data_IF_087932062488
#
_entry.id   IF_087932062488
#
_cell.length_a   1.000
_cell.length_b   1.000
_cell.length_c   1.000
_cell.angle_alpha   90.00
_cell.angle_beta   90.00
_cell.angle_gamma   90.00
#
_symmetry.space_group_name_H-M   'P 1'
#
loop_
_entity.id
_entity.type
_entity.pdbx_description
1 polymer ?
#
# COMPACT_ATOMS: atom_id res chain seq x y z
N UNK A 1 20.78 -1.24 3.21
CA UNK A 1 20.36 -2.05 2.01
C UNK A 1 19.02 -1.73 1.67
N UNK A 2 18.71 -0.91 0.25
CA UNK A 2 18.04 -0.76 -0.13
C UNK A 2 16.70 -1.45 -0.41
N UNK A 3 15.56 -1.77 0.74
CA UNK A 3 14.84 -2.53 0.70
C UNK A 3 14.12 -2.72 -0.97
N UNK A 4 14.50 -3.69 -2.18
CA UNK A 4 13.44 -4.22 -2.94
C UNK A 4 12.07 -3.13 -3.29
N UNK A 5 12.08 -2.00 -4.08
CA UNK A 5 10.86 -1.05 -4.70
C UNK A 5 10.98 -1.43 -5.82
N UNK A 6 11.94 -2.60 -6.34
CA UNK A 6 11.20 -3.39 -8.06
C UNK A 6 11.01 -4.62 -8.08
N UNK A 7 10.49 -4.95 -6.47
CA UNK A 7 9.27 -6.68 -6.40
C UNK A 7 8.37 -6.05 -6.40
N UNK A 8 7.85 -5.26 -5.58
CA UNK A 8 6.23 -5.15 -5.59
C UNK A 8 5.52 -5.99 -6.95
N UNK A 9 5.21 -6.73 -6.61
CA UNK A 9 3.80 -7.36 -7.92
C UNK A 9 2.95 -5.98 -7.57
N UNK A 10 2.71 -5.46 -8.78
CA UNK A 10 1.37 -4.60 -9.45
C UNK A 10 0.22 -5.70 -9.18
N UNK A 11 -0.49 -4.59 -8.50
CA UNK A 11 -2.46 -5.58 -8.43
C UNK A 11 -2.61 -5.67 -9.66
N UNK A 12 -3.42 -6.88 -9.90
CA UNK A 12 -4.72 -7.29 -10.77
C UNK A 12 -5.09 -6.03 -10.91
N UNK A 13 -5.85 -5.99 -12.22
CA UNK A 13 -7.08 -4.82 -12.28
C UNK A 13 -7.94 -4.88 -11.42
N UNK A 14 -8.66 -6.05 -11.27
CA UNK A 14 -9.92 -6.29 -10.41
C UNK A 14 -9.54 -6.13 -8.81
N UNK A 15 -8.20 -6.04 -8.29
CA UNK A 15 -7.91 -5.86 -6.85
C UNK A 15 -7.53 -3.99 -6.64
N UNK A 16 -6.78 -3.91 -8.08
CA UNK A 16 -6.99 -2.28 -8.26
C UNK A 16 -8.31 -1.53 -8.14
N UNK A 17 -9.09 -2.20 -8.78
CA UNK A 17 -10.90 -1.50 -8.76
C UNK A 17 -11.38 -1.43 -6.97
N UNK A 18 -10.95 -2.49 -6.71
CA UNK A 18 -11.28 -2.38 -5.31
C UNK A 18 -10.67 -2.30 -4.15
N UNK A 19 -9.46 -1.57 -4.17
CA UNK A 19 -8.79 -0.92 -3.58
C UNK A 19 -8.65 0.43 -4.13
N UNK A 20 -9.29 0.50 -4.92
CA UNK A 20 -9.80 2.29 -5.10
C UNK A 20 -10.95 2.86 -4.61
N UNK A 21 -12.07 1.69 -4.19
CA UNK A 21 -13.00 1.37 -3.74
C UNK A 21 -12.83 2.17 -2.24
N UNK A 22 -12.38 1.27 -1.77
CA UNK A 22 -11.82 1.52 -0.42
C UNK A 22 -10.55 2.73 0.09
N UNK A 23 -10.63 2.85 -1.48
CA UNK A 23 -9.82 4.31 -0.68
C UNK A 23 -10.27 5.68 -0.86
N UNK A 24 -11.47 5.77 -1.76
CA UNK A 24 -12.38 6.44 -1.33
C UNK A 24 -13.00 6.79 0.23
N UNK A 25 -12.65 6.12 1.42
CA UNK A 25 -12.95 6.26 2.31
C UNK A 25 -11.68 6.52 3.49
N UNK A 26 -11.37 7.85 3.54
CA UNK A 26 -10.70 7.95 4.52
C UNK A 26 -10.31 7.24 5.96
N UNK A 27 -11.19 6.44 6.17
CA UNK A 27 -11.05 5.83 7.57
C UNK A 27 -10.41 4.52 7.15
N UNK A 28 -9.82 4.40 6.05
CA UNK A 28 -9.17 3.09 5.54
C UNK A 28 -8.02 3.32 5.01
N UNK A 29 -7.73 4.60 5.62
CA UNK A 29 -6.06 5.29 5.03
C UNK A 29 -4.93 4.48 6.16
N UNK A 30 -4.02 3.71 5.95
CA UNK A 30 -3.64 3.27 7.22
C UNK A 30 -1.81 3.00 6.68
N UNK A 31 -1.59 4.63 6.25
CA UNK A 31 -0.24 5.33 6.22
C UNK A 31 0.20 5.46 7.39
N UNK A 32 0.05 5.74 8.72
CA UNK A 32 0.57 5.66 9.73
C UNK A 32 1.20 3.77 10.49
N UNK A 33 0.05 3.25 10.15
CA UNK A 33 0.80 1.61 9.94
C UNK A 33 1.44 0.99 9.50
N UNK A 34 1.85 1.15 8.22
CA UNK A 34 2.57 1.15 7.12
C UNK A 34 4.22 1.56 7.35
N UNK A 35 4.07 3.11 7.73
CA UNK A 35 5.01 3.55 8.52
C UNK A 35 6.08 3.04 9.35
N UNK A 36 5.18 3.25 10.25
CA UNK A 36 5.22 1.54 11.62
C UNK A 36 6.03 0.52 11.08
N UNK A 37 4.99 -0.55 10.01
CA UNK A 37 5.65 -1.72 9.52
C UNK A 37 7.32 -1.99 8.89
N UNK A 38 6.95 -0.40 7.88
CA UNK A 38 8.25 -0.29 7.08
C UNK A 38 9.47 0.35 7.74
N UNK A 39 9.40 0.98 9.13
CA UNK A 39 9.97 1.51 9.81
C UNK A 39 10.86 2.62 9.32
N UNK A 40 10.17 3.37 8.47
CA UNK A 40 10.58 4.51 7.54
C UNK A 40 9.42 5.63 7.09
N UNK A 41 9.13 6.42 7.70
CA UNK A 41 8.38 7.13 7.28
C UNK A 41 8.71 8.59 5.95
N UNK A 42 10.06 8.13 5.41
CA UNK A 42 10.43 8.36 4.33
C UNK A 42 9.83 7.66 2.88
N UNK A 43 9.82 6.02 3.55
CA UNK A 43 8.76 5.43 2.20
C UNK A 43 7.51 5.83 2.14
N UNK A 44 7.07 6.32 3.05
CA UNK A 44 5.33 6.47 3.20
C UNK A 44 5.08 7.47 2.66
N UNK A 45 6.39 8.69 2.57
CA UNK A 45 5.97 9.93 2.10
C UNK A 45 6.02 9.94 0.44
N UNK A 46 6.14 8.74 -0.22
CA UNK A 46 6.27 8.56 -1.46
C UNK A 46 4.40 7.85 -1.93
N UNK A 47 3.96 7.43 -1.29
CA UNK A 47 2.18 6.80 -1.38
C UNK A 47 1.88 7.85 -1.08
N UNK A 48 0.32 7.77 -1.72
CA UNK A 48 -0.79 9.10 -1.75
C UNK A 48 -1.36 8.57 -0.69
N UNK A 49 -2.17 7.13 -0.95
CA UNK A 49 -2.77 6.31 0.07
C UNK A 49 -2.37 5.13 0.01
N UNK A 50 -2.72 4.62 1.71
CA UNK A 50 -2.44 3.33 1.56
C UNK A 50 -3.55 2.40 1.77
N UNK A 51 -3.79 1.02 1.62
CA UNK A 51 -5.16 0.04 2.35
C UNK A 51 -4.95 -0.84 2.59
N UNK A 52 -5.75 -1.22 4.04
CA UNK A 52 -5.31 -2.36 3.78
C UNK A 52 -6.26 -3.44 3.75
N UNK A 53 -6.17 -4.22 2.72
CA UNK A 53 -6.99 -5.43 2.12
C UNK A 53 -7.00 -6.93 2.03
N UNK A 54 -7.69 -7.83 2.49
CA UNK A 54 -7.48 -9.14 2.42
C UNK A 54 -6.33 -9.89 3.60
N UNK A 55 -6.04 -9.11 4.46
CA UNK A 55 -4.57 -9.39 5.06
C UNK A 55 -2.89 -9.00 4.67
N UNK A 56 -3.50 -7.95 3.23
CA UNK A 56 -2.43 -7.72 3.43
C UNK A 56 -2.48 -5.54 2.87
N UNK A 57 -1.22 -5.04 3.30
CA UNK A 57 -1.10 -3.48 3.05
C UNK A 57 -0.93 -3.64 1.41
N UNK A 58 -1.69 -2.45 0.62
CA UNK A 58 -1.71 -2.02 -0.24
C UNK A 58 -1.52 -0.78 -0.24
N UNK A 59 -0.31 -0.26 -1.29
CA UNK A 59 -0.22 1.61 -1.04
C UNK A 59 -0.51 1.90 -2.32
N UNK A 60 -0.86 3.08 -2.69
CA UNK A 60 -0.99 3.65 -3.89
C UNK A 60 0.30 4.80 -3.95
N UNK A 61 0.98 4.47 -5.07
CA UNK A 61 2.40 5.38 -5.86
C UNK A 61 1.36 6.88 -6.09
N UNK A 62 2.08 7.80 -6.48
CA UNK A 62 1.88 9.19 -7.20
C UNK A 62 1.08 8.93 -8.38
N UNK A 63 1.98 7.78 -9.18
CA UNK A 63 1.45 7.43 -11.14
C UNK A 63 0.51 6.64 -10.88
N UNK A 64 -0.39 6.44 -9.82
CA UNK A 64 -1.80 5.82 -9.19
C UNK A 64 -1.94 4.41 -9.52
N UNK A 65 -0.52 4.03 -9.23
CA UNK A 65 -0.51 1.81 -9.65
C UNK A 65 -0.61 1.99 -7.81
N UNK A 66 -1.04 0.77 -7.69
CA UNK A 66 -0.92 0.25 -6.60
C UNK A 66 0.43 -1.08 -6.43
N UNK A 67 0.47 -0.97 -5.07
CA UNK A 67 1.24 -1.99 -4.59
C UNK A 67 1.51 -2.49 -3.88
N UNK A 68 1.50 -4.09 -3.72
CA UNK A 68 1.36 -4.61 -2.13
C UNK A 68 2.80 -4.51 -1.87
N UNK A 69 2.54 -3.96 -0.65
CA UNK A 69 3.76 -3.12 0.10
C UNK A 69 4.00 -4.56 1.16
N UNK A 70 3.64 -5.18 1.98
CA UNK A 70 3.15 -5.69 3.06
C UNK A 70 2.44 -6.80 3.31
N UNK A 71 2.27 -8.30 2.83
CA UNK A 71 1.12 -9.25 3.64
C UNK A 71 1.43 -9.83 5.02
N UNK A 72 0.41 -8.95 5.88
CA UNK A 72 0.25 -10.13 7.04
C UNK A 72 -0.12 -11.69 6.94
N UNK A 73 0.89 -12.79 6.63
CA UNK A 73 0.31 -13.89 6.99
C UNK A 73 0.22 -13.92 8.18
N UNK A 74 -0.54 -14.34 9.33
CA UNK A 74 -0.69 -14.75 10.31
C UNK A 74 -0.47 -16.27 10.59
#
# INVERSE_FOLDING_TARGET
MVAHLNQLERVSEKLKKTLEWEARNPSTDRRDEVATLLNSERLVSYYNACVWWNGCYYCKDDTGSWYCVKCCFF
#
